data_IF_149049140301
#
_entry.id   IF_149049140301
#
_cell.length_a   1.000
_cell.length_b   1.000
_cell.length_c   1.000
_cell.angle_alpha   90.00
_cell.angle_beta   90.00
_cell.angle_gamma   90.00
#
_symmetry.space_group_name_H-M   'P 1'
#
loop_
_entity.id
_entity.type
_entity.pdbx_description
1 polymer ?
#
# COMPACT_ATOMS: atom_id res chain seq x y z
N UNK A 1 -1.54 -0.28 -1.20
CA UNK A 1 -1.97 -1.34 0.28
C UNK A 1 -2.91 -2.73 -0.20
N UNK A 2 -3.51 -2.77 -0.77
CA UNK A 2 -4.12 -4.29 -0.82
C UNK A 2 -3.22 -5.35 -1.01
N UNK A 3 -2.08 -5.30 -1.81
CA UNK A 3 -1.59 -5.98 -2.36
C UNK A 3 -0.79 -6.19 -0.88
N UNK A 4 -0.21 -5.64 0.24
CA UNK A 4 0.44 -5.49 1.34
C UNK A 4 -0.29 -6.38 2.47
N UNK A 5 -1.28 -5.70 2.26
CA UNK A 5 -2.40 -6.84 3.33
C UNK A 5 -2.61 -8.35 2.86
N UNK A 6 -2.56 -8.83 1.27
CA UNK A 6 -2.57 -10.09 0.85
C UNK A 6 -1.62 -10.37 0.71
N UNK A 7 -0.47 -10.03 0.96
CA UNK A 7 0.84 -11.01 1.14
C UNK A 7 0.59 -11.50 2.25
N UNK A 8 1.00 -10.47 3.64
CA UNK A 8 0.51 -10.84 5.20
C UNK A 8 -0.42 -11.45 5.35
N UNK A 9 -1.46 -11.58 4.64
CA UNK A 9 -2.52 -12.87 5.19
C UNK A 9 -1.96 -14.25 4.59
N UNK A 10 -1.35 -13.98 3.21
CA UNK A 10 -0.17 -15.53 2.86
C UNK A 10 0.06 -16.07 3.44
N UNK A 11 1.37 -15.11 4.26
CA UNK A 11 2.48 -14.79 5.09
C UNK A 11 1.37 -16.41 6.69
N UNK A 12 0.46 -15.47 6.91
CA UNK A 12 -0.01 -16.03 8.53
C UNK A 12 -0.91 -16.95 8.56
N UNK A 13 -1.25 -17.41 6.56
CA UNK A 13 -1.96 -18.48 6.67
C UNK A 13 -0.78 -19.90 7.14
N UNK A 14 -1.78 -20.61 8.17
CA UNK A 14 -1.02 -21.69 8.35
C UNK A 14 -0.76 -22.85 7.66
N UNK A 15 -1.69 -22.71 6.62
CA UNK A 15 -1.35 -23.73 5.72
C UNK A 15 -0.25 -23.56 4.69
N UNK A 16 0.17 -24.77 4.16
CA UNK A 16 1.96 -24.43 3.55
C UNK A 16 1.15 -24.08 2.14
N UNK A 17 0.74 -24.68 1.83
CA UNK A 17 -0.27 -24.74 -0.04
C UNK A 17 -0.57 -22.58 0.00
N UNK A 18 -0.97 -22.33 0.80
CA UNK A 18 -1.52 -20.68 0.94
C UNK A 18 0.30 -20.09 1.06
N UNK A 19 0.89 -20.19 1.58
CA UNK A 19 2.17 -19.68 1.89
C UNK A 19 3.24 -19.87 0.71
N UNK A 20 2.97 -20.84 0.06
CA UNK A 20 3.24 -20.98 -1.32
C UNK A 20 2.90 -20.66 -2.39
N UNK A 21 1.84 -19.66 -2.15
CA UNK A 21 1.39 -18.93 -3.07
C UNK A 21 2.11 -17.75 -2.68
N UNK A 22 2.78 -17.01 -1.61
CA UNK A 22 3.09 -15.88 -1.66
C UNK A 22 4.52 -16.08 -2.32
N UNK A 23 5.11 -16.66 -3.83
CA UNK A 23 6.07 -16.68 -4.53
C UNK A 23 5.91 -15.33 -4.93
N UNK A 24 7.92 -15.20 -5.60
CA UNK A 24 7.91 -14.02 -6.29
C UNK A 24 7.35 -14.02 -7.79
N UNK A 25 6.97 -15.38 -8.22
CA UNK A 25 6.54 -15.62 -9.43
C UNK A 25 4.84 -15.47 -10.00
N UNK A 26 4.24 -15.80 -8.24
CA UNK A 26 2.78 -15.48 -8.33
C UNK A 26 2.61 -13.90 -8.07
N UNK A 27 3.67 -13.10 -7.35
CA UNK A 27 3.31 -11.68 -7.12
C UNK A 27 3.46 -10.82 -8.58
N UNK A 28 4.50 -11.26 -9.53
CA UNK A 28 4.70 -10.68 -10.84
C UNK A 28 3.54 -11.14 -11.23
N UNK A 29 2.89 -12.04 -11.32
CA UNK A 29 1.56 -12.47 -12.22
C UNK A 29 0.60 -11.75 -11.58
N UNK A 30 0.35 -11.41 -10.40
CA UNK A 30 -0.27 -10.51 -9.81
C UNK A 30 -0.67 -8.57 -10.15
N UNK A 31 1.10 -8.46 -10.20
CA UNK A 31 1.23 -7.33 -10.46
C UNK A 31 0.73 -6.79 -11.83
N UNK A 32 1.18 -7.88 -13.11
CA UNK A 32 0.75 -7.57 -14.40
C UNK A 32 -0.76 -7.90 -14.47
N UNK A 33 -1.26 -8.85 -13.73
CA UNK A 33 -2.94 -8.56 -13.67
C UNK A 33 -3.78 -7.07 -13.41
N UNK A 34 -2.66 -6.39 -12.35
CA UNK A 34 -3.25 -5.36 -11.92
C UNK A 34 -2.77 -4.52 -13.05
N UNK A 35 -1.32 -4.50 -13.31
CA UNK A 35 -1.43 -3.04 -14.75
C UNK A 35 -2.28 -3.63 -16.10
N UNK A 36 -2.88 -4.50 -16.12
CA UNK A 36 -3.49 -5.01 -17.17
C UNK A 36 -4.85 -4.08 -17.02
N UNK A 37 -5.68 -4.26 -15.85
CA UNK A 37 -6.84 -3.64 -15.31
C UNK A 37 -6.63 -2.32 -14.87
N UNK A 38 -5.71 -1.75 -14.96
CA UNK A 38 -5.57 0.12 -14.44
C UNK A 38 -5.37 0.40 -15.84
N UNK A 39 -4.47 -0.53 -17.25
CA UNK A 39 -4.73 -0.20 -18.57
C UNK A 39 -5.96 -0.01 -19.28
N UNK A 40 -6.86 -1.02 -19.00
CA UNK A 40 -8.45 -1.00 -19.54
C UNK A 40 -9.18 -0.25 -18.85
N UNK A 41 -9.07 0.32 -17.75
CA UNK A 41 -9.85 1.25 -16.89
C UNK A 41 -9.52 2.79 -17.22
N UNK A 42 -8.22 3.39 -17.67
CA UNK A 42 -7.81 4.58 -17.92
C UNK A 42 -7.74 4.19 -19.79
N UNK A 43 -7.76 3.29 -20.47
CA UNK A 43 -8.02 3.41 -21.78
C UNK A 43 -9.42 4.40 -22.38
N UNK A 44 -10.30 4.41 -21.20
CA UNK A 44 -11.40 4.87 -21.38
C UNK A 44 -11.39 6.75 -21.95
N UNK A 45 -10.06 7.83 -20.94
CA UNK A 45 -9.57 8.49 -21.04
C UNK A 45 -9.40 8.96 -22.52
N UNK A 46 -8.71 7.54 -23.69
CA UNK A 46 -8.33 8.00 -24.86
C UNK A 46 -9.79 8.48 -25.24
N UNK A 47 -10.91 7.93 -25.36
CA UNK A 47 -12.19 7.77 -25.62
C UNK A 47 -13.17 9.11 -25.66
N UNK A 48 -12.83 9.52 -24.28
CA UNK A 48 -13.46 10.50 -23.65
C UNK A 48 -12.74 11.91 -23.68
N UNK A 49 -11.72 11.57 -23.54
CA UNK A 49 -10.97 13.42 -23.50
C UNK A 49 -11.39 14.12 -24.79
N UNK A 50 -11.81 14.51 -24.75
CA UNK A 50 -11.75 15.80 -26.39
C UNK A 50 -11.00 16.92 -25.97
N UNK A 51 -9.69 17.44 -26.00
CA UNK A 51 -9.23 18.38 -25.49
C UNK A 51 -9.81 18.99 -26.39
N UNK A 52 -10.59 20.18 -26.17
CA UNK A 52 -11.27 21.79 -27.34
C UNK A 52 -10.39 22.69 -26.33
N UNK A 53 -9.38 23.31 -26.79
CA UNK A 53 -8.92 24.43 -26.07
C UNK A 53 -8.38 25.04 -27.64
N UNK A 54 -8.60 25.99 -27.62
CA UNK A 54 -7.74 26.97 -28.99
C UNK A 54 -6.85 27.89 -27.99
N UNK A 55 -5.62 27.73 -28.17
CA UNK A 55 -4.60 28.53 -27.57
C UNK A 55 -4.87 30.21 -27.69
N UNK A 56 -4.39 30.59 -26.89
CA UNK A 56 -4.09 30.96 -25.73
C UNK A 56 -5.07 30.72 -24.22
N UNK A 57 -6.01 29.89 -24.08
CA UNK A 57 -6.54 29.74 -22.52
C UNK A 57 -5.50 29.23 -21.90
N UNK A 58 -5.23 29.62 -20.87
CA UNK A 58 -4.49 28.74 -19.92
C UNK A 58 -5.02 28.08 -19.06
N UNK A 59 -6.73 27.79 -19.23
CA UNK A 59 -7.28 26.08 -18.97
C UNK A 59 -7.39 25.67 -19.74
N UNK A 60 -6.76 23.65 -19.86
CA UNK A 60 -7.02 23.14 -20.29
C UNK A 60 -7.96 21.96 -19.35
N UNK A 61 -9.48 22.26 -19.92
CA UNK A 61 -10.64 21.49 -19.45
C UNK A 61 -11.07 20.95 -20.34
N UNK A 62 -10.86 19.56 -20.02
CA UNK A 62 -11.52 18.25 -20.58
C UNK A 62 -12.74 18.64 -20.85
N UNK A 63 -13.68 19.03 -22.21
CA UNK A 63 -14.84 18.77 -21.92
C UNK A 63 -15.19 17.27 -22.19
N UNK A 64 -15.69 16.47 -21.11
CA UNK A 64 -16.00 15.14 -21.08
C UNK A 64 -17.91 15.38 -21.35
N UNK A 65 -17.81 14.49 -22.16
CA UNK A 65 -19.62 14.45 -22.81
C UNK A 65 -20.37 13.57 -21.36
N UNK A 66 -21.63 13.93 -20.69
CA UNK A 66 -21.72 13.75 -19.46
C UNK A 66 -21.91 12.26 -19.56
N UNK A 67 -22.20 11.85 -20.24
CA UNK A 67 -22.39 10.11 -20.15
C UNK A 67 -20.71 9.47 -20.08
N UNK A 68 -19.56 10.09 -20.33
CA UNK A 68 -18.25 9.96 -19.75
C UNK A 68 -17.73 10.57 -19.08
N UNK A 69 -18.45 11.40 -18.42
CA UNK A 69 -18.03 12.50 -17.13
C UNK A 69 -18.26 11.07 -15.79
N UNK A 70 -20.06 10.60 -15.85
CA UNK A 70 -20.43 9.99 -15.01
C UNK A 70 -19.74 8.15 -15.05
N UNK A 71 -19.38 7.57 -16.00
CA UNK A 71 -18.42 6.16 -16.64
C UNK A 71 -17.92 6.53 -15.76
N UNK A 72 -16.48 7.71 -15.84
CA UNK A 72 -15.23 8.00 -15.36
C UNK A 72 -15.08 8.13 -13.83
N UNK A 73 -15.95 8.89 -13.44
CA UNK A 73 -16.42 9.21 -11.97
C UNK A 73 -16.94 7.63 -11.55
N UNK A 74 -17.54 6.39 -11.62
CA UNK A 74 -17.98 5.80 -11.51
C UNK A 74 -16.80 4.08 -11.42
N UNK A 75 -16.09 4.75 -12.99
CA UNK A 75 -14.83 3.70 -12.62
C UNK A 75 -13.84 4.23 -11.34
N UNK A 76 -13.71 5.39 -11.59
CA UNK A 76 -12.39 5.79 -9.88
C UNK A 76 -13.03 5.43 -9.11
N UNK A 77 -14.51 5.68 -8.88
CA UNK A 77 -15.03 5.38 -7.04
C UNK A 77 -15.06 3.74 -7.33
N UNK A 78 -15.15 3.02 -8.10
CA UNK A 78 -14.93 1.25 -8.11
C UNK A 78 -13.86 1.05 -8.00
N UNK A 79 -12.69 1.18 -8.51
CA UNK A 79 -11.20 1.12 -8.76
C UNK A 79 -10.47 1.28 -7.70
N UNK A 80 -10.56 2.97 -7.48
CA UNK A 80 -10.07 3.36 -6.12
C UNK A 80 -10.36 2.85 -4.58
N UNK A 81 -11.77 3.41 -4.49
CA UNK A 81 -12.46 3.23 -3.38
C UNK A 81 -13.10 2.02 -3.09
N UNK A 82 -14.11 1.13 -4.03
CA UNK A 82 -14.78 -0.11 -3.68
C UNK A 82 -14.18 -1.55 -3.25
N UNK A 83 -13.30 -1.86 -4.52
CA UNK A 83 -12.99 -2.77 -4.85
C UNK A 83 -11.45 -3.11 -3.90
N UNK A 84 -10.22 -2.20 -3.67
CA UNK A 84 -9.39 -2.15 -2.86
C UNK A 84 -9.86 -2.37 -1.70
N UNK A 85 -11.01 -1.78 -0.94
CA UNK A 85 -11.84 -1.94 0.28
C UNK A 85 -12.41 -2.75 0.99
N UNK A 86 -13.13 -3.75 -0.23
CA UNK A 86 -13.31 -5.00 -0.10
C UNK A 86 -12.12 -5.90 0.28
N UNK A 87 -11.58 -6.03 -0.52
CA UNK A 87 -9.76 -6.39 -0.40
C UNK A 87 -9.86 -6.68 1.06
N UNK A 88 -9.15 -5.28 1.04
CA UNK A 88 -8.44 -5.01 2.60
C UNK A 88 -9.37 -5.57 3.57
N UNK A 89 -10.83 -4.87 3.79
CA UNK A 89 -11.42 -5.64 4.57
C UNK A 89 -11.44 -7.17 4.82
N UNK A 90 -11.87 -7.78 3.39
CA UNK A 90 -11.86 -9.40 3.57
C UNK A 90 -10.46 -10.15 4.03
N UNK A 91 -9.11 -9.60 3.74
CA UNK A 91 -7.78 -9.92 3.85
C UNK A 91 -7.66 -9.71 5.59
N UNK A 92 -8.09 -8.58 5.73
CA UNK A 92 -7.60 -8.29 6.47
C UNK A 92 -8.62 -8.60 8.23
N UNK A 93 -9.94 -9.05 8.44
CA UNK A 93 -10.60 -9.85 9.01
C UNK A 93 -10.25 -11.57 8.88
N UNK A 94 -9.75 -12.19 7.84
CA UNK A 94 -8.96 -13.37 7.71
C UNK A 94 -7.86 -13.38 8.99
N UNK A 95 -7.15 -12.15 8.33
CA UNK A 95 -6.05 -12.24 9.26
C UNK A 95 -6.34 -11.87 10.63
N UNK A 96 -6.86 -11.48 11.30
CA UNK A 96 -7.25 -10.87 12.98
C UNK A 96 -8.18 -12.39 13.35
N UNK A 97 -8.69 -13.65 12.32
CA UNK A 97 -9.30 -14.67 12.43
C UNK A 97 -7.94 -16.20 13.42
N UNK A 98 -7.44 -15.66 11.67
CA UNK A 98 -6.22 -16.61 12.07
C UNK A 98 -5.63 -16.64 13.26
N UNK A 99 -5.13 -15.35 13.73
CA UNK A 99 -4.45 -14.84 14.74
C UNK A 99 -5.08 -15.69 15.90
N UNK A 100 -6.18 -14.70 16.16
CA UNK A 100 -6.95 -15.44 17.42
C UNK A 100 -6.78 -17.39 17.56
N UNK A 101 -7.14 -18.08 15.95
CA UNK A 101 -6.81 -19.15 16.43
C UNK A 101 -5.37 -19.74 16.67
N UNK A 102 -4.45 -18.84 16.39
CA UNK A 102 -3.14 -19.53 16.37
C UNK A 102 -2.86 -18.94 18.58
N UNK A 103 -3.45 -18.05 18.65
CA UNK A 103 -3.72 -17.58 20.14
C UNK A 103 -4.22 -19.05 20.82
N UNK A 104 -5.17 -19.70 20.64
CA UNK A 104 -5.72 -20.41 21.07
C UNK A 104 -5.08 -21.65 21.14
N UNK A 105 -4.38 -22.14 20.35
CA UNK A 105 -3.92 -23.83 20.12
C UNK A 105 -2.57 -23.84 21.05
N UNK A 106 -1.67 -22.52 21.41
CA UNK A 106 -0.57 -22.94 22.06
C UNK A 106 -0.81 -22.58 23.50
N UNK A 107 -1.93 -21.77 23.85
CA UNK A 107 -2.12 -22.56 25.77
C UNK A 107 -1.98 -23.48 26.16
N UNK A 108 -2.41 -24.74 25.86
CA UNK A 108 -2.57 -26.19 25.91
C UNK A 108 -1.02 -26.98 26.14
N UNK A 109 -0.15 -26.27 25.13
CA UNK A 109 0.94 -27.34 24.60
C UNK A 109 2.17 -27.10 25.82
N UNK A 110 2.42 -28.02 26.96
CA UNK A 110 3.51 -28.05 28.02
C UNK A 110 4.60 -28.38 27.17
N UNK A 111 5.31 -28.46 26.53
CA UNK A 111 6.88 -28.79 25.94
C UNK A 111 8.21 -27.72 26.00
N UNK A 112 9.03 -27.69 26.92
CA UNK A 112 9.99 -26.88 27.10
C UNK A 112 10.37 -26.08 26.19
N UNK A 113 10.64 -27.14 25.02
CA UNK A 113 12.25 -26.95 24.45
C UNK A 113 11.76 -25.94 22.84
N UNK A 114 10.18 -25.71 22.61
CA UNK A 114 10.08 -24.97 21.55
C UNK A 114 9.65 -23.20 21.43
N UNK A 115 9.95 -23.40 22.52
CA UNK A 115 9.28 -22.10 23.39
C UNK A 115 9.95 -20.62 22.61
N UNK A 116 11.29 -20.69 22.25
CA UNK A 116 12.08 -19.50 22.40
C UNK A 116 12.09 -19.03 20.78
N UNK A 117 11.78 -19.87 20.07
CA UNK A 117 11.79 -19.45 18.56
C UNK A 117 10.76 -19.00 18.05
N UNK A 118 9.52 -19.48 18.46
CA UNK A 118 8.22 -19.17 18.66
C UNK A 118 7.89 -18.26 19.26
N UNK A 119 8.05 -17.48 20.48
CA UNK A 119 8.44 -16.86 21.18
C UNK A 119 8.95 -14.83 20.03
N UNK A 120 9.59 -15.16 19.42
CA UNK A 120 10.68 -14.26 18.98
C UNK A 120 8.75 -13.93 17.58
N UNK A 121 8.78 -15.06 16.77
CA UNK A 121 8.35 -14.98 15.90
C UNK A 121 7.09 -14.43 16.21
N UNK A 122 6.82 -14.91 17.27
CA UNK A 122 4.94 -13.92 17.52
C UNK A 122 5.19 -12.44 17.91
N UNK A 123 6.61 -11.77 18.58
CA UNK A 123 6.44 -10.63 18.55
C UNK A 123 6.47 -9.73 17.59
N UNK A 124 7.31 -10.38 16.45
CA UNK A 124 7.52 -10.22 15.36
C UNK A 124 6.25 -9.84 14.54
N UNK A 125 5.10 -10.79 14.60
CA UNK A 125 3.63 -10.64 14.17
C UNK A 125 3.14 -9.83 15.06
N UNK A 126 3.11 -9.37 15.74
CA UNK A 126 1.94 -8.48 16.50
C UNK A 126 2.77 -7.55 16.37
N UNK A 127 3.84 -7.09 15.75
CA UNK A 127 4.18 -5.58 15.64
C UNK A 127 3.42 -4.97 14.31
N UNK A 128 3.63 -6.27 13.23
CA UNK A 128 3.67 -6.43 11.63
C UNK A 128 1.73 -6.10 11.75
N UNK A 129 1.15 -7.05 12.93
CA UNK A 129 -0.69 -6.74 13.01
C UNK A 129 -0.73 -5.18 13.50
N UNK A 130 -0.22 -4.89 14.77
CA UNK A 130 -0.53 -3.41 14.85
C UNK A 130 -0.19 -2.56 13.98
N UNK A 131 0.72 -2.53 12.90
CA UNK A 131 0.90 -1.54 11.94
C UNK A 131 -0.16 -1.91 10.72
N UNK A 132 -0.68 -3.10 10.57
CA UNK A 132 -1.68 -3.23 9.81
C UNK A 132 -3.24 -2.49 10.23
N UNK A 133 -3.20 -3.03 11.18
CA UNK A 133 -4.68 -2.19 12.10
C UNK A 133 -4.68 -0.77 11.70
N UNK A 134 -3.23 0.29 12.06
CA UNK A 134 -3.04 1.31 11.70
C UNK A 134 -3.43 1.67 10.60
N UNK A 135 -3.05 1.12 10.04
CA UNK A 135 -3.31 1.55 8.10
C UNK A 135 -4.07 1.22 7.72
N UNK A 136 -5.36 0.28 8.39
CA UNK A 136 -6.63 -0.08 8.07
C UNK A 136 -7.48 0.97 8.05
N UNK A 137 -7.34 1.71 9.50
CA UNK A 137 -8.49 2.31 10.54
C UNK A 137 -8.17 4.26 9.37
N UNK A 138 -7.00 4.25 9.39
CA UNK A 138 -6.20 5.77 8.34
C UNK A 138 -6.89 5.70 7.27
N UNK A 139 -6.95 4.38 6.24
CA UNK A 139 -7.52 4.26 5.24
C UNK A 139 -9.17 4.72 5.34
N UNK A 140 -10.08 3.77 5.97
CA UNK A 140 -10.93 3.87 6.07
C UNK A 140 -11.39 5.42 6.66
N UNK A 141 -10.68 5.95 7.12
CA UNK A 141 -11.04 7.22 7.79
C UNK A 141 -10.97 8.46 6.66
N UNK A 142 -9.81 8.39 5.72
CA UNK A 142 -9.49 8.81 4.68
C UNK A 142 -10.29 8.81 3.93
N UNK A 143 -10.93 7.13 2.97
CA UNK A 143 -11.99 7.11 1.77
C UNK A 143 -13.15 7.23 1.63
N UNK A 144 -13.73 7.39 3.66
CA UNK A 144 -14.93 7.45 3.35
C UNK A 144 -15.24 8.89 3.32
N UNK A 145 -14.85 9.74 3.57
CA UNK A 145 -15.08 11.60 3.16
C UNK A 145 -14.81 11.65 1.84
N UNK A 146 -13.70 11.05 0.97
CA UNK A 146 -13.65 11.12 -0.16
C UNK A 146 -14.48 10.12 -1.11
N UNK A 147 -15.18 9.13 -0.84
CA UNK A 147 -15.64 8.43 -1.16
C UNK A 147 -17.23 9.15 -0.99
N UNK A 148 -18.17 9.91 -0.37
CA UNK A 148 -18.78 10.70 0.07
C UNK A 148 -19.11 11.87 -1.08
N UNK A 149 -17.62 12.24 -0.88
CA UNK A 149 -17.72 13.69 -2.07
C UNK A 149 -17.72 13.56 -3.43
N UNK A 150 -17.07 12.29 -3.70
CA UNK A 150 -17.53 11.43 -5.02
C UNK A 150 -18.84 11.45 -4.95
N UNK A 151 -19.27 10.66 -4.65
CA UNK A 151 -21.00 10.69 -4.96
C UNK A 151 -21.66 11.57 -4.86
N UNK A 152 -21.56 12.88 -3.83
CA UNK A 152 -22.56 14.10 -4.07
C UNK A 152 -21.86 14.70 -5.25
N UNK A 153 -20.57 14.27 -5.76
CA UNK A 153 -20.28 15.38 -6.87
C UNK A 153 -21.20 14.83 -8.26
N UNK A 154 -21.07 12.89 -8.30
CA UNK A 154 -21.99 12.08 -8.77
C UNK A 154 -23.50 12.93 -9.33
N UNK A 155 -23.65 12.66 -8.39
CA UNK A 155 -25.42 13.20 -8.28
C UNK A 155 -25.36 14.52 -8.42
N UNK A 156 -24.98 15.55 -8.21
CA UNK A 156 -25.14 17.13 -8.42
C UNK A 156 -24.29 17.37 -9.55
N UNK A 157 -24.41 16.39 -10.96
CA UNK A 157 -23.30 16.63 -12.02
C UNK A 157 -24.46 17.27 -12.93
N UNK A 158 -25.77 17.07 -12.76
CA UNK A 158 -26.43 17.56 -13.78
C UNK A 158 -27.63 18.87 -12.93
N UNK A 159 -27.44 19.51 -11.84
CA UNK A 159 -27.94 20.55 -11.04
C UNK A 159 -27.01 21.94 -11.81
N UNK A 160 -27.67 22.76 -11.93
CA UNK A 160 -27.14 24.27 -11.89
C UNK A 160 -26.76 24.66 -10.73
N UNK A 161 -25.12 25.27 -10.51
CA UNK A 161 -24.93 25.85 -9.63
C UNK A 161 -24.95 26.69 -9.26
N UNK A 162 -24.83 27.74 -7.67
CA UNK A 162 -24.23 28.85 -7.90
C UNK A 162 -22.78 29.05 -7.92
N UNK A 163 -22.34 30.29 -7.79
CA UNK A 163 -21.00 30.48 -7.89
C UNK A 163 -20.15 30.08 -6.85
N UNK A 164 -20.83 30.96 -5.48
CA UNK A 164 -21.05 30.11 -4.09
C UNK A 164 -20.98 28.36 -3.83
N UNK A 165 -21.53 28.01 -4.37
CA UNK A 165 -21.55 26.71 -4.39
C UNK A 165 -20.48 26.13 -5.02
N UNK A 166 -20.00 25.97 -5.94
CA UNK A 166 -18.99 26.37 -6.95
C UNK A 166 -17.21 26.13 -6.19
N UNK A 167 -17.35 27.56 -6.19
CA UNK A 167 -16.33 27.75 -5.47
C UNK A 167 -16.10 27.00 -3.47
N UNK A 168 -17.03 26.22 -3.09
CA UNK A 168 -16.88 25.73 -2.10
C UNK A 168 -16.94 23.97 -2.80
N UNK A 169 -17.38 23.47 -3.77
CA UNK A 169 -17.15 22.44 -4.07
C UNK A 169 -15.59 22.26 -4.83
N UNK A 170 -15.36 22.95 -5.35
CA UNK A 170 -13.87 23.25 -5.81
C UNK A 170 -12.67 23.49 -4.37
N UNK A 171 -12.78 24.04 -3.30
CA UNK A 171 -12.43 24.15 -2.10
C UNK A 171 -12.41 22.62 -1.77
N UNK A 172 -13.16 21.83 -1.21
CA UNK A 172 -13.67 20.64 -0.82
C UNK A 172 -12.40 19.70 -1.54
N UNK A 173 -12.41 19.66 -2.99
CA UNK A 173 -12.01 18.47 -3.97
C UNK A 173 -10.34 18.96 -3.86
N UNK A 174 -9.98 20.23 -3.40
CA UNK A 174 -8.56 20.88 -3.53
C UNK A 174 -8.37 19.80 -2.41
N UNK A 175 -8.82 19.97 -0.75
CA UNK A 175 -8.80 18.90 0.35
C UNK A 175 -8.65 17.77 0.35
N UNK A 176 -9.34 17.06 -0.42
CA UNK A 176 -9.55 15.57 -0.49
C UNK A 176 -8.17 15.42 -1.14
N UNK A 177 -8.08 16.41 -2.47
CA UNK A 177 -6.93 15.85 -3.48
C UNK A 177 -5.57 16.08 -2.29
N UNK A 178 -4.87 16.79 -1.84
CA UNK A 178 -4.30 17.23 -0.44
C UNK A 178 -4.34 15.46 0.25
N UNK A 179 -5.39 15.45 0.60
CA UNK A 179 -5.45 14.03 1.67
C UNK A 179 -5.22 12.75 1.18
N UNK A 180 -5.41 12.73 -0.27
CA UNK A 180 -4.97 11.35 -1.15
C UNK A 180 -3.82 11.64 -1.55
N UNK A 181 -3.11 12.63 -1.35
CA UNK A 181 -1.54 12.48 -1.76
C UNK A 181 -0.67 12.09 -0.05
N UNK A 182 -1.43 12.96 0.57
CA UNK A 182 -1.16 12.87 1.88
C UNK A 182 -1.08 11.48 2.43
N UNK A 183 -1.37 10.43 2.46
CA UNK A 183 -1.82 9.15 2.21
C UNK A 183 -0.59 8.21 1.50
N UNK A 184 -0.05 8.53 0.49
CA UNK A 184 0.96 8.15 0.12
C UNK A 184 2.40 8.34 1.03
N UNK A 185 2.41 9.34 1.58
CA UNK A 185 3.43 10.14 2.35
C UNK A 185 3.30 9.28 4.20
N UNK A 186 1.95 8.70 4.04
CA UNK A 186 1.11 8.36 5.67
C UNK A 186 2.18 6.84 5.80
N UNK A 187 1.94 6.19 4.77
CA UNK A 187 1.93 4.83 4.74
C UNK A 187 3.83 4.74 5.19
N UNK A 188 4.51 5.54 4.89
CA UNK A 188 5.99 5.64 5.49
C UNK A 188 6.46 6.01 6.63
N UNK A 189 5.44 7.23 6.90
CA UNK A 189 5.35 7.36 8.99
C UNK A 189 4.93 6.41 9.41
N UNK A 190 3.91 5.11 9.18
CA UNK A 190 3.04 4.12 9.28
C UNK A 190 4.22 2.78 9.88
N UNK A 191 5.28 2.71 8.64
CA UNK A 191 6.13 2.02 8.67
C UNK A 191 7.63 2.24 9.50
N UNK A 192 7.67 3.23 9.59
CA UNK A 192 8.53 4.12 10.67
C UNK A 192 8.43 4.01 11.81
N UNK A 193 7.33 4.60 12.04
CA UNK A 193 6.58 4.38 13.97
C UNK A 193 6.77 3.24 14.15
N UNK A 194 5.69 2.31 13.33
CA UNK A 194 5.52 0.97 14.12
C UNK A 194 6.43 -0.16 13.62
N UNK A 195 7.38 -0.23 12.92
CA UNK A 195 8.10 -0.75 12.53
C UNK A 195 9.65 -0.16 13.39
N UNK A 196 9.87 0.57 14.15
CA UNK A 196 10.95 1.47 14.07
C UNK A 196 11.28 0.28 14.89
N UNK A 197 11.15 -0.50 15.70
CA UNK A 197 12.12 -1.47 16.76
C UNK A 197 13.07 -2.45 15.38
N UNK A 198 12.08 -2.65 14.57
CA UNK A 198 12.87 -4.12 13.42
C UNK A 198 13.09 -3.01 12.25
N UNK A 199 12.92 -1.74 11.98
CA UNK A 199 14.06 -0.98 11.11
C UNK A 199 15.21 -0.41 11.50
N UNK A 200 15.16 -0.29 12.78
CA UNK A 200 16.14 0.43 13.49
C UNK A 200 17.43 -1.04 13.69
N UNK A 201 16.85 -2.16 13.62
CA UNK A 201 17.84 -3.53 13.96
C UNK A 201 17.72 -3.85 12.90
N UNK A 202 17.15 -3.38 11.63
CA UNK A 202 17.76 -3.83 10.27
C UNK A 202 18.84 -2.87 9.86
N UNK A 203 18.19 -1.94 9.73
CA UNK A 203 19.62 -0.50 9.97
C UNK A 203 20.72 -0.68 10.21
N UNK A 204 21.14 -0.77 11.62
CA UNK A 204 21.61 -1.44 12.47
C UNK A 204 22.47 -2.62 11.59
N UNK A 205 22.19 -3.73 11.51
CA UNK A 205 23.01 -4.87 10.77
C UNK A 205 23.23 -4.35 9.27
N UNK A 206 22.64 -3.23 8.55
CA UNK A 206 23.02 -3.29 7.05
C UNK A 206 24.37 -2.52 7.24
N UNK A 207 24.32 -1.35 8.35
CA UNK A 207 25.41 -0.37 8.51
C UNK A 207 26.72 -0.98 9.38
N UNK A 208 26.50 -2.40 9.95
CA UNK A 208 27.28 -3.31 10.60
C UNK A 208 28.17 -3.92 9.78
N UNK A 209 26.77 -4.69 8.72
CA UNK A 209 27.59 -5.38 7.63
C UNK A 209 28.27 -4.62 6.68
N UNK A 210 27.97 -3.37 6.21
CA UNK A 210 28.85 -2.39 4.80
C UNK A 210 30.10 -2.39 5.95
N UNK A 211 30.46 -1.44 6.72
CA UNK A 211 31.41 -1.51 7.96
C UNK A 211 31.97 -2.97 8.18
N UNK A 212 31.55 -4.14 8.00
CA UNK A 212 32.72 -5.07 7.97
C UNK A 212 33.00 -5.64 6.58
N UNK A 213 32.39 -5.75 5.85
CA UNK A 213 32.73 -5.73 3.99
C UNK A 213 33.77 -4.81 3.57
N UNK A 214 33.64 -3.43 4.05
CA UNK A 214 34.91 -2.50 3.79
C UNK A 214 36.17 -2.94 4.96
N UNK A 215 36.13 -3.41 5.72
CA UNK A 215 37.53 -3.69 6.51
C UNK A 215 37.95 -5.22 5.54
N UNK A 216 37.11 -6.29 5.35
CA UNK A 216 37.93 -7.05 4.88
C UNK A 216 38.55 -7.27 3.69
N UNK A 217 37.58 -6.24 2.58
CA UNK A 217 38.70 -5.51 1.50
C UNK A 217 39.54 -4.86 1.29
N UNK A 218 39.93 -4.13 2.59
CA UNK A 218 40.62 -3.00 2.73
C UNK A 218 42.44 -4.14 3.57
N UNK A 219 41.74 -5.11 4.45
CA UNK A 219 42.73 -6.30 4.87
C UNK A 219 43.42 -6.99 3.44
N UNK A 220 42.34 -7.52 2.20
CA UNK A 220 42.86 -7.99 1.14
C UNK A 220 43.82 -7.24 0.10
N UNK A 221 43.71 -5.95 -0.07
CA UNK A 221 44.66 -5.26 -0.64
C UNK A 221 45.68 -4.85 0.27
N UNK A 222 45.62 -5.03 1.41
CA UNK A 222 47.32 -5.28 2.41
C UNK A 222 47.76 -6.32 2.32
N UNK A 223 47.71 -7.55 1.78
CA UNK A 223 47.99 -8.77 2.19
C UNK A 223 48.64 -8.51 0.40
N UNK A 224 48.40 -8.30 -0.64
CA UNK A 224 48.40 -8.24 -1.56
C UNK A 224 49.43 -7.24 -1.92
N UNK A 225 49.59 -6.55 -1.49
CA UNK A 225 50.79 -5.03 -1.23
C UNK A 225 51.90 -6.01 -0.78
N UNK A 226 52.14 -6.43 0.25
CA UNK A 226 53.08 -7.45 1.05
C UNK A 226 53.42 -8.92 0.36
N UNK A 227 52.86 -9.25 -0.76
CA UNK A 227 53.46 -10.13 -1.76
C UNK A 227 53.98 -9.98 -2.21
N UNK A 228 53.96 -8.51 -2.77
CA UNK A 228 54.99 -7.95 -3.78
C UNK A 228 56.02 -7.09 -3.55
N UNK A 229 56.46 -7.39 -2.46
CA UNK A 229 57.63 -6.42 -1.94
C UNK A 229 58.59 -7.44 -1.47
N UNK A 230 58.67 -8.77 -1.71
CA UNK A 230 59.53 -10.14 -1.42
C UNK A 230 60.36 -10.79 -2.54
N UNK A 231 60.14 -9.79 -3.51
CA UNK A 231 60.96 -10.39 -5.17
C UNK A 231 61.56 -9.51 -5.37
#
# INVERSE_FOLDING_TARGET
MALATFDRFLISSPLVKYRQFSSFRNAYRMIGIIILILCVNYANLFYCANIKGKPPSSSCTSITTQACGFYNELSRIMTVAIIPGLVIFMFGLGTIRHLKKLRTAVGTTTTTDRTQSQFRMRKTDRELMRMLIGQIVLIFVSWIPHAAERIYVVITLNEVKTPLRTAQDNLWDQIMWIETTFDSSLSFYVYLFTGGILFRQTLRKMFRCATTTSRTAALNDMSLTQAQTVN
#
